data_IF_934411960012
#
_entry.id   IF_934411960012
#
_cell.length_a   1.000
_cell.length_b   1.000
_cell.length_c   1.000
_cell.angle_alpha   90.00
_cell.angle_beta   90.00
_cell.angle_gamma   90.00
#
_symmetry.space_group_name_H-M   'P 1'
#
loop_
_entity.id
_entity.type
_entity.pdbx_description
1 polymer ?
#
# COMPACT_ATOMS: atom_id res chain seq x y z
N UNK A 1 -25.25 7.76 -1.97
CA UNK A 1 -24.45 7.79 -0.68
C UNK A 1 -23.36 6.29 -0.55
N UNK A 2 -23.37 6.06 -1.23
CA UNK A 2 -22.85 4.26 -1.37
C UNK A 2 -21.38 4.34 -2.12
N UNK A 3 -21.30 5.29 -3.14
CA UNK A 3 -19.75 5.60 -3.82
C UNK A 3 -18.91 5.92 -3.10
N UNK A 4 -19.35 6.99 -1.41
CA UNK A 4 -18.56 7.54 -1.00
C UNK A 4 -17.66 7.14 -0.03
N UNK A 5 -18.30 5.76 1.03
CA UNK A 5 -18.13 5.11 1.68
C UNK A 5 -17.07 3.75 1.39
N UNK A 6 -16.81 3.92 0.05
CA UNK A 6 -16.28 2.59 -0.72
C UNK A 6 -14.50 3.57 -1.01
N UNK A 7 -14.68 4.73 -1.75
CA UNK A 7 -13.37 5.44 -1.60
C UNK A 7 -12.87 5.76 -0.66
N UNK A 8 -12.85 6.09 0.83
CA UNK A 8 -12.81 6.45 1.80
C UNK A 8 -11.75 5.25 2.35
N UNK A 9 -12.60 3.70 2.30
CA UNK A 9 -12.21 2.39 2.87
C UNK A 9 -11.17 2.26 2.21
N UNK A 10 -10.75 2.00 0.88
CA UNK A 10 -9.82 1.64 -0.10
C UNK A 10 -8.61 2.41 0.18
N UNK A 11 -8.76 4.02 0.10
CA UNK A 11 -7.21 5.05 0.28
C UNK A 11 -6.30 4.35 1.56
N UNK A 12 -7.94 4.20 2.74
CA UNK A 12 -7.34 3.73 4.50
C UNK A 12 -6.99 2.25 4.14
N UNK A 13 -7.20 1.42 3.35
CA UNK A 13 -6.81 0.10 3.52
C UNK A 13 -5.13 0.31 2.41
N UNK A 14 -5.27 0.36 1.52
CA UNK A 14 -3.67 0.66 0.63
C UNK A 14 -2.76 1.58 1.54
N UNK A 15 -3.12 2.37 2.22
CA UNK A 15 -2.33 3.24 2.86
C UNK A 15 -2.30 1.99 4.48
N UNK A 16 -2.98 1.57 5.17
CA UNK A 16 -2.77 0.18 6.27
C UNK A 16 -2.08 -0.60 5.75
N UNK A 17 -2.05 -1.46 4.66
CA UNK A 17 -1.26 -2.24 4.13
C UNK A 17 0.20 -1.86 4.50
N UNK A 18 0.99 -0.40 3.20
CA UNK A 18 1.76 0.14 3.42
C UNK A 18 2.33 0.30 5.16
N UNK A 19 1.91 0.67 6.32
CA UNK A 19 2.02 1.34 7.14
C UNK A 19 2.81 -0.44 7.88
N UNK A 20 1.20 -1.30 7.51
CA UNK A 20 1.45 -2.75 8.11
C UNK A 20 3.43 -3.24 7.54
N UNK A 21 3.78 -3.09 6.16
CA UNK A 21 4.67 -3.46 6.01
C UNK A 21 6.00 -2.78 6.74
N UNK A 22 5.86 -1.24 6.81
CA UNK A 22 6.53 -0.17 7.64
C UNK A 22 6.84 -0.84 8.94
N UNK A 23 6.40 -0.69 10.08
CA UNK A 23 5.63 -1.28 10.77
C UNK A 23 7.09 -2.75 11.26
N UNK A 24 6.75 -3.84 10.16
CA UNK A 24 7.22 -4.95 10.22
C UNK A 24 8.47 -5.14 9.79
N UNK A 25 8.83 -3.84 8.88
CA UNK A 25 10.61 -3.69 8.58
C UNK A 25 11.01 -3.50 10.08
N UNK A 26 10.23 -2.17 10.62
CA UNK A 26 11.21 -1.96 11.94
C UNK A 26 11.17 -2.63 13.20
N UNK A 27 10.04 -3.39 13.31
CA UNK A 27 10.14 -5.10 13.96
C UNK A 27 11.22 -5.72 13.61
N UNK A 28 11.58 -5.74 12.25
CA UNK A 28 12.84 -6.99 11.81
C UNK A 28 14.26 -6.16 12.37
N UNK A 29 14.06 -4.90 12.29
CA UNK A 29 15.41 -4.55 12.86
C UNK A 29 16.34 -3.74 11.41
N UNK A 30 15.06 -3.73 10.03
CA UNK A 30 16.03 -3.66 8.98
C UNK A 30 15.72 -1.90 8.98
N UNK A 31 15.06 -1.12 9.54
CA UNK A 31 14.69 0.33 9.37
C UNK A 31 16.04 1.16 8.69
N UNK A 32 17.08 0.86 9.59
CA UNK A 32 18.14 1.74 8.99
C UNK A 32 18.75 1.69 7.76
N UNK A 33 18.95 0.07 7.59
CA UNK A 33 19.13 -0.51 6.13
C UNK A 33 18.08 0.09 4.84
N UNK A 34 16.98 0.03 5.20
CA UNK A 34 16.05 0.32 4.49
C UNK A 34 16.18 2.04 4.38
N UNK A 35 16.37 2.94 5.01
CA UNK A 35 16.43 4.20 4.73
C UNK A 35 18.04 4.49 4.38
N UNK A 36 18.85 3.64 4.55
CA UNK A 36 20.26 4.06 4.21
C UNK A 36 20.76 3.17 2.28
N UNK A 37 20.19 2.13 2.40
CA UNK A 37 20.06 1.71 0.99
C UNK A 37 18.97 1.73 0.23
N UNK A 38 19.14 2.21 -0.64
CA UNK A 38 17.68 2.40 -1.84
C UNK A 38 17.93 1.14 -3.07
N UNK A 39 18.68 0.10 -2.69
CA UNK A 39 18.24 -0.84 -3.63
C UNK A 39 17.00 -1.56 -3.19
N UNK A 40 17.67 -1.69 -1.99
CA UNK A 40 17.23 -2.36 -0.75
C UNK A 40 15.54 -2.12 -0.43
N UNK A 41 15.40 -0.91 -0.36
CA UNK A 41 13.98 -0.14 0.01
C UNK A 41 13.49 -0.39 -1.14
N UNK A 42 13.60 -0.28 -2.52
CA UNK A 42 12.98 -0.27 -3.73
C UNK A 42 12.42 -1.96 -4.14
N UNK A 43 13.34 -3.09 -3.59
CA UNK A 43 13.04 -4.62 -3.29
C UNK A 43 11.97 -4.22 -2.48
N UNK A 44 12.23 -3.93 -1.16
CA UNK A 44 10.73 -4.15 -0.59
C UNK A 44 9.40 -3.42 -0.49
N UNK A 45 9.46 -1.85 -1.26
CA UNK A 45 8.52 -1.62 -1.54
C UNK A 45 7.47 -1.82 -2.93
N UNK A 46 8.10 -3.19 -3.68
CA UNK A 46 7.50 -3.77 -4.46
C UNK A 46 6.39 -4.67 -3.88
N UNK A 47 6.18 -5.05 -2.40
CA UNK A 47 5.53 -5.68 -1.28
C UNK A 47 3.85 -4.43 -1.28
N UNK A 48 4.64 -3.22 -1.26
CA UNK A 48 3.55 -1.94 -1.70
C UNK A 48 2.73 -2.12 -3.30
N UNK A 49 3.76 -2.12 -3.96
CA UNK A 49 3.57 -1.70 -5.23
C UNK A 49 2.43 -3.18 -5.66
N UNK A 50 2.60 -4.70 -5.33
CA UNK A 50 0.98 -5.13 -5.58
C UNK A 50 -0.32 -4.93 -5.52
N UNK A 51 -0.40 -3.72 -4.54
CA UNK A 51 -1.16 -3.35 -4.62
C UNK A 51 -2.14 -2.62 -5.89
N UNK A 52 -1.46 -2.32 -6.98
CA UNK A 52 -1.92 -1.69 -7.95
C UNK A 52 -2.25 -2.97 -8.79
N UNK A 53 -1.77 -4.07 -8.61
CA UNK A 53 -2.66 -5.11 -9.26
C UNK A 53 -3.60 -5.65 -8.96
N UNK A 54 -4.75 -6.61 -10.21
CA UNK A 54 -6.02 -7.10 -9.96
C UNK A 54 -5.77 -8.03 -8.88
N UNK A 55 -6.43 -8.33 -7.80
CA UNK A 55 -6.46 -9.22 -6.93
C UNK A 55 -6.32 -10.54 -6.95
N UNK A 56 -6.46 -11.26 -8.33
CA UNK A 56 -6.37 -12.58 -8.96
C UNK A 56 -4.78 -12.55 -9.04
N UNK A 57 -3.97 -11.80 -9.47
CA UNK A 57 -2.98 -11.49 -10.41
C UNK A 57 -2.16 -11.36 -8.98
N UNK A 58 -2.81 -10.98 -7.94
CA UNK A 58 -0.95 -10.41 -6.83
C UNK A 58 -0.97 -12.05 -6.31
N UNK A 59 -1.27 -13.17 -5.85
CA UNK A 59 -0.48 -14.30 -5.35
C UNK A 59 0.36 -14.51 -6.60
N UNK A 60 0.13 -14.70 -7.93
CA UNK A 60 1.47 -14.87 -8.75
C UNK A 60 2.55 -14.04 -9.17
N UNK A 61 1.72 -12.88 -8.91
CA UNK A 61 3.31 -11.36 -9.05
C UNK A 61 4.02 -11.65 -7.80
N UNK A 62 3.51 -12.15 -6.36
CA UNK A 62 4.05 -11.68 -5.09
C UNK A 62 5.11 -12.99 -5.06
N UNK A 63 4.75 -14.31 -5.74
CA UNK A 63 5.94 -15.41 -6.27
C UNK A 63 7.00 -14.58 -6.83
N UNK A 64 6.36 -14.27 -7.79
CA UNK A 64 7.87 -13.79 -8.57
C UNK A 64 8.88 -12.86 -8.19
N UNK A 65 8.11 -11.96 -7.30
CA UNK A 65 8.51 -10.75 -6.51
C UNK A 65 9.76 -11.52 -5.23
N UNK A 66 9.04 -12.14 -4.49
CA UNK A 66 9.71 -13.48 -3.60
C UNK A 66 11.19 -13.76 -4.22
N UNK A 67 11.20 -14.26 -5.41
CA UNK A 67 12.32 -14.54 -6.16
C UNK A 67 13.46 -14.08 -6.11
N UNK A 68 13.53 -12.52 -6.01
CA UNK A 68 14.56 -11.25 -6.33
C UNK A 68 14.65 -10.41 -4.63
N UNK A 69 13.67 -10.84 -3.67
CA UNK A 69 14.33 -10.06 -2.22
C UNK A 69 15.42 -10.87 -1.17
N UNK A 70 15.91 -9.73 -1.02
CA UNK A 70 17.69 -9.89 -0.01
C UNK A 70 16.86 -11.32 1.02
N UNK A 71 17.58 -12.18 1.43
CA UNK A 71 17.73 -13.09 2.44
C UNK A 71 17.21 -12.59 3.78
N UNK A 72 17.91 -11.43 4.18
CA UNK A 72 17.86 -10.02 5.35
C UNK A 72 16.14 -9.98 5.23
N UNK A 73 15.43 -9.80 4.43
CA UNK A 73 14.35 -9.31 4.44
C UNK A 73 13.52 -10.67 4.94
N UNK A 74 13.54 -11.60 4.50
CA UNK A 74 12.99 -13.23 4.40
C UNK A 74 11.51 -13.15 5.78
N UNK A 75 11.87 -12.36 7.29
CA UNK A 75 11.19 -12.31 8.11
C UNK A 75 9.82 -11.57 7.75
N UNK A 76 10.44 -10.12 7.14
CA UNK A 76 9.08 -9.34 6.32
C UNK A 76 8.21 -9.69 5.48
N UNK A 77 9.14 -10.80 4.41
CA UNK A 77 8.68 -11.59 3.09
C UNK A 77 7.76 -12.57 3.28
N UNK A 78 8.12 -13.15 4.78
CA UNK A 78 7.11 -14.45 4.73
C UNK A 78 5.90 -13.90 5.76
N UNK A 79 6.11 -12.56 6.31
CA UNK A 79 5.33 -12.35 7.59
C UNK A 79 3.99 -11.70 6.22
N UNK A 80 4.71 -11.41 5.21
CA UNK A 80 3.59 -10.49 4.43
C UNK A 80 2.79 -11.78 3.45
N UNK A 81 3.83 -12.60 3.12
CA UNK A 81 2.93 -13.66 2.39
C UNK A 81 1.63 -14.87 3.02
N UNK A 82 1.90 -14.90 4.56
CA UNK A 82 1.51 -15.25 5.50
C UNK A 82 -0.12 -14.36 5.74
N UNK A 83 -0.16 -12.90 5.88
CA UNK A 83 -0.94 -11.95 6.43
C UNK A 83 -1.79 -11.54 5.49
N UNK A 84 -1.64 -11.55 3.72
CA UNK A 84 -2.10 -10.34 3.11
C UNK A 84 -1.97 -11.69 1.52
N UNK A 85 -1.36 -12.54 1.68
CA UNK A 85 -0.94 -13.15 0.23
C UNK A 85 -1.61 -14.71 0.08
N UNK A 86 -1.26 -15.73 0.43
CA UNK A 86 -1.50 -17.16 0.52
C UNK A 86 -1.98 -17.57 1.60
N UNK A 87 -1.50 -16.62 3.04
CA UNK A 87 -2.24 -17.58 4.27
C UNK A 87 -1.09 -18.50 4.55
N UNK A 88 -0.94 -18.41 6.02
CA UNK A 88 -0.61 -19.74 7.00
C UNK A 88 -0.50 -20.79 6.61
N UNK A 89 0.71 -21.46 5.86
CA UNK A 89 0.58 -23.08 6.05
C UNK A 89 0.42 -24.15 7.26
N UNK A 90 -1.13 -25.03 7.08
CA UNK A 90 -1.64 -25.49 8.60
C UNK A 90 -0.95 -26.65 8.59
N UNK A 91 -0.58 -27.68 7.22
CA UNK A 91 -0.33 -28.93 6.97
C UNK A 91 0.49 -28.59 5.63
N UNK A 92 1.79 -29.89 5.18
CA UNK A 92 1.96 -30.29 4.07
C UNK A 92 1.82 -31.85 4.20
N UNK A 93 0.97 -32.27 2.80
CA UNK A 93 0.74 -33.76 2.69
C UNK A 93 1.69 -34.37 2.22
N UNK A 94 1.18 -35.20 2.03
CA UNK A 94 2.24 -36.39 1.66
C UNK A 94 2.72 -35.91 -0.19
N UNK A 95 1.72 -35.73 -0.55
CA UNK A 95 2.25 -35.23 -1.91
C UNK A 95 3.10 -34.03 -2.19
N UNK A 96 3.50 -33.66 -0.76
CA UNK A 96 4.12 -32.06 -1.26
C UNK A 96 3.28 -30.96 -1.23
N UNK A 97 1.86 -31.16 -1.53
CA UNK A 97 1.16 -29.87 -1.56
C UNK A 97 0.47 -29.13 -0.19
N UNK A 98 1.05 -27.89 0.15
CA UNK A 98 0.94 -27.36 1.33
C UNK A 98 -0.76 -26.88 1.49
N UNK A 99 -1.27 -27.12 2.53
CA UNK A 99 -2.79 -26.75 3.61
C UNK A 99 -2.50 -25.73 3.85
N UNK A 100 -3.25 -24.71 3.38
CA UNK A 100 -3.25 -23.03 3.93
C UNK A 100 -4.59 -22.56 4.53
N UNK A 101 -4.12 -21.65 5.24
CA UNK A 101 -5.66 -20.76 5.66
C UNK A 101 -5.74 -19.96 4.77
N UNK A 102 -6.94 -19.26 4.89
CA UNK A 102 -7.06 -18.19 4.28
C UNK A 102 -6.16 -16.95 4.98
N UNK A 103 -5.77 -15.90 4.08
CA UNK A 103 -5.20 -15.02 4.61
C UNK A 103 -5.70 -13.77 5.58
N UNK A 104 -5.24 -13.05 6.50
CA UNK A 104 -6.27 -12.27 7.37
C UNK A 104 -6.66 -11.11 6.64
N UNK A 105 -6.15 -11.02 5.69
CA UNK A 105 -6.29 -9.79 4.77
C UNK A 105 -6.17 -10.36 3.59
N UNK A 106 -6.97 -10.57 2.63
CA UNK A 106 -7.04 -11.24 1.46
C UNK A 106 -6.97 -10.65 0.46
N UNK A 107 -6.21 -10.84 -0.61
CA UNK A 107 -5.41 -9.38 -2.24
C UNK A 107 -7.49 -8.31 -2.44
N UNK A 108 -8.21 -8.95 -2.61
CA UNK A 108 -9.88 -8.33 -2.52
C UNK A 108 -9.72 -6.84 -1.60
N UNK A 109 -9.49 -7.56 -0.40
CA UNK A 109 -9.62 -6.20 0.95
C UNK A 109 -8.47 -4.73 0.66
N UNK A 110 -7.47 -5.23 0.17
CA UNK A 110 -6.48 -4.11 0.12
C UNK A 110 -5.53 -3.84 -1.70
N UNK A 111 -6.01 -4.45 -2.64
CA UNK A 111 -5.84 -4.05 -4.10
C UNK A 111 -6.72 -2.74 -4.25
N UNK A 112 -6.16 -1.80 -5.05
CA UNK A 112 -6.68 -0.35 -5.80
C UNK A 112 -6.60 -0.50 -6.75
N UNK A 113 -6.36 -1.72 -7.61
CA UNK A 113 -6.31 -1.66 -8.83
C UNK A 113 -8.29 -1.19 -9.89
N UNK A 114 -9.11 -1.54 -8.97
CA UNK A 114 -10.28 -1.36 -9.62
C UNK A 114 -10.48 0.07 -9.47
N UNK A 115 -9.99 0.97 -8.32
CA UNK A 115 -10.32 1.93 -8.23
C UNK A 115 -9.23 2.98 -8.59
N UNK A 116 -8.12 2.58 -8.86
CA UNK A 116 -7.78 3.36 -10.30
C UNK A 116 -7.94 3.38 -11.48
N UNK A 117 -8.55 2.07 -12.07
CA UNK A 117 -9.28 2.05 -13.46
C UNK A 117 -10.48 3.06 -13.70
N UNK A 118 -11.16 2.93 -12.08
CA UNK A 118 -12.26 3.42 -11.93
C UNK A 118 -12.28 5.41 -12.43
N UNK A 119 -10.95 5.79 -12.36
CA UNK A 119 -10.46 7.25 -11.79
C UNK A 119 -11.29 7.67 -10.44
N UNK A 120 -11.39 7.11 -9.56
CA UNK A 120 -12.21 7.49 -8.48
C UNK A 120 -10.86 8.32 -7.78
N UNK A 121 -11.71 9.75 -7.32
CA UNK A 121 -10.31 10.57 -6.68
C UNK A 121 -9.87 9.96 -5.28
N UNK A 122 -8.23 9.56 -5.68
CA UNK A 122 -8.04 9.63 -4.71
C UNK A 122 -8.00 10.79 -3.85
N UNK A 123 -8.96 11.31 -2.30
CA UNK A 123 -8.82 12.24 -1.83
C UNK A 123 -7.99 12.57 -1.44
N UNK A 124 -7.20 14.05 -1.92
CA UNK A 124 -5.52 13.93 -1.50
C UNK A 124 -5.27 14.45 -0.66
N UNK A 125 -5.89 15.37 0.53
CA UNK A 125 -5.25 15.77 1.52
C UNK A 125 -4.98 14.73 2.53
N UNK A 126 -6.24 13.86 2.45
CA UNK A 126 -6.00 12.90 3.52
C UNK A 126 -4.63 12.19 3.67
N UNK A 127 -4.32 11.18 3.00
CA UNK A 127 -2.77 10.99 2.49
C UNK A 127 -1.69 11.78 2.84
N UNK A 128 -1.89 13.18 2.42
CA UNK A 128 -0.76 13.84 2.87
C UNK A 128 -1.06 14.79 4.46
N UNK A 129 -2.10 15.28 4.36
CA UNK A 129 -2.06 15.55 5.46
C UNK A 129 -1.77 14.48 6.78
N UNK A 130 -2.46 13.09 6.34
CA UNK A 130 -2.13 11.96 7.44
C UNK A 130 -0.30 11.95 7.49
N UNK A 131 0.07 11.92 6.23
CA UNK A 131 1.55 11.70 6.24
C UNK A 131 2.64 12.82 6.90
N UNK A 132 1.98 14.39 6.91
CA UNK A 132 2.67 14.71 7.48
C UNK A 132 2.49 14.86 8.86
N UNK A 133 1.08 14.50 9.32
CA UNK A 133 0.72 14.59 10.62
C UNK A 133 1.49 13.18 11.23
N UNK A 134 2.24 12.10 10.40
CA UNK A 134 2.46 10.72 10.53
C UNK A 134 4.17 11.23 11.10
N UNK A 135 4.62 11.94 10.20
CA UNK A 135 6.10 12.41 10.71
C UNK A 135 6.50 12.85 12.35
N UNK A 136 5.07 13.62 12.76
CA UNK A 136 5.05 13.89 14.10
C UNK A 136 4.78 12.60 15.00
N UNK A 137 3.53 11.83 14.08
CA UNK A 137 3.00 11.14 15.34
C UNK A 137 4.45 9.66 15.41
N UNK A 138 5.47 9.76 14.31
CA UNK A 138 6.25 9.03 14.25
C UNK A 138 7.39 9.39 15.09
N UNK A 139 7.77 10.44 15.63
CA UNK A 139 8.47 10.80 16.27
C UNK A 139 8.49 11.02 17.80
N UNK A 140 6.89 10.46 18.26
CA UNK A 140 6.36 10.04 19.50
C UNK A 140 7.02 8.74 19.47
N UNK A 141 7.58 7.81 20.20
CA UNK A 141 8.08 6.95 20.39
C UNK A 141 6.50 6.55 21.38
N UNK A 142 6.07 4.90 20.89
CA UNK A 142 4.57 4.35 21.32
C UNK A 142 3.24 4.96 21.19
N UNK A 143 2.86 4.95 20.32
CA UNK A 143 1.92 5.20 19.70
C UNK A 143 0.91 3.90 19.51
N UNK A 144 0.23 3.52 20.49
CA UNK A 144 -0.53 2.15 20.35
C UNK A 144 -1.79 2.28 19.55
N UNK A 145 -2.30 0.64 19.31
CA UNK A 145 -3.50 0.49 18.27
C UNK A 145 -4.02 1.28 18.84
N UNK A 146 -4.83 1.91 19.96
CA UNK A 146 -5.82 3.10 20.05
C UNK A 146 -6.07 4.23 20.02
N UNK A 147 -4.39 4.60 19.79
CA UNK A 147 -4.50 5.83 19.33
C UNK A 147 -4.51 6.04 17.59
N UNK A 148 -4.45 4.63 17.02
CA UNK A 148 -3.96 4.53 15.75
C UNK A 148 -5.63 4.48 15.36
N UNK A 149 -5.83 3.40 16.22
CA UNK A 149 -7.71 3.57 15.58
C UNK A 149 -8.17 5.12 15.82
N UNK A 150 -8.26 5.86 16.87
CA UNK A 150 -8.88 7.40 16.72
C UNK A 150 -8.40 8.17 15.97
N UNK A 151 -6.93 7.95 15.50
CA UNK A 151 -6.79 8.89 14.77
C UNK A 151 -6.99 8.56 12.86
N UNK A 152 -7.29 6.96 12.86
CA UNK A 152 -7.96 6.68 11.45
C UNK A 152 -9.27 7.05 11.66
N UNK A 153 -10.29 7.38 12.52
CA UNK A 153 -11.86 7.81 13.11
C UNK A 153 -11.33 9.71 12.79
N UNK A 154 -10.28 9.77 13.22
CA UNK A 154 -10.46 11.84 12.38
C UNK A 154 -10.67 11.70 11.22
N UNK A 155 -9.38 11.30 10.49
CA UNK A 155 -9.25 11.11 8.86
C UNK A 155 -10.80 10.86 8.12
N UNK A 156 -11.34 9.42 8.58
CA UNK A 156 -12.11 9.17 7.82
C UNK A 156 -13.16 10.66 8.10
N UNK A 157 -13.35 11.61 9.04
CA UNK A 157 -14.23 12.85 8.89
C UNK A 157 -13.57 13.75 8.22
N UNK A 158 -12.54 13.99 7.81
CA UNK A 158 -11.53 14.81 7.51
C UNK A 158 -11.85 14.58 5.55
N UNK A 159 -11.60 13.43 5.90
CA UNK A 159 -11.94 12.98 3.80
C UNK A 159 -13.55 13.09 3.68
N UNK A 160 -14.03 13.14 4.19
CA UNK A 160 -15.71 13.26 4.11
C UNK A 160 -15.81 14.98 4.09
N UNK A 161 -15.64 15.58 4.75
CA UNK A 161 -15.65 17.14 5.06
C UNK A 161 -14.95 17.51 3.47
N UNK A 162 -13.83 17.28 3.42
CA UNK A 162 -13.01 17.66 2.23
C UNK A 162 -13.98 17.10 0.34
N UNK A 163 -14.08 15.67 0.44
CA UNK A 163 -14.95 15.66 -0.47
C UNK A 163 -15.86 16.39 -0.77
N UNK A 164 -17.08 17.11 0.35
CA UNK A 164 -17.87 17.68 0.26
C UNK A 164 -17.62 19.20 -0.01
N UNK A 165 -16.28 19.30 0.45
CA UNK A 165 -15.73 20.64 -0.65
C UNK A 165 -15.01 21.14 -1.78
N UNK A 166 -14.79 19.73 -2.46
CA UNK A 166 -14.22 19.30 -3.76
C UNK A 166 -15.76 19.52 -4.43
N UNK A 167 -16.78 19.17 -4.25
CA UNK A 167 -17.78 19.34 -4.81
C UNK A 167 -18.64 20.87 -4.29
N UNK A 168 -18.01 22.06 -3.49
CA UNK A 168 -18.45 23.08 -3.42
C UNK A 168 -17.38 23.87 -4.55
N UNK A 169 -16.60 23.79 -5.36
CA UNK A 169 -15.07 24.43 -6.23
C UNK A 169 -14.97 25.25 -5.90
N UNK A 170 -13.56 24.82 -4.07
CA UNK A 170 -13.14 26.03 -3.52
C UNK A 170 -11.91 25.50 -3.61
N UNK A 171 -10.58 25.34 -4.44
CA UNK A 171 -9.61 25.24 -4.57
C UNK A 171 -8.56 26.24 -4.01
N UNK A 172 -7.54 25.47 -3.10
CA UNK A 172 -6.38 26.68 -2.38
C UNK A 172 -5.08 25.80 -3.09
N UNK A 173 -4.25 26.37 -3.53
CA UNK A 173 -2.80 26.02 -4.00
C UNK A 173 -1.75 26.70 -3.68
N UNK A 174 -0.94 25.41 -4.31
CA UNK A 174 1.05 25.78 -4.04
C UNK A 174 1.72 24.66 -3.91
N UNK A 175 1.53 23.92 -2.52
CA UNK A 175 1.79 22.52 -2.10
C UNK A 175 1.43 21.46 -3.14
N UNK A 176 0.48 21.50 -3.89
CA UNK A 176 -0.38 20.46 -4.54
C UNK A 176 0.54 19.96 -5.93
N UNK A 177 1.11 20.64 -6.60
CA UNK A 177 1.93 20.26 -8.00
C UNK A 177 2.88 19.16 -8.34
N UNK A 178 3.50 18.89 -6.80
CA UNK A 178 4.32 17.48 -7.00
C UNK A 178 4.20 16.31 -6.37
N UNK A 179 2.79 16.71 -6.04
CA UNK A 179 2.07 15.31 -5.70
C UNK A 179 1.26 15.03 -6.36
N UNK A 180 0.57 16.00 -6.88
CA UNK A 180 -0.63 15.56 -8.32
C UNK A 180 0.64 15.00 -9.69
N UNK A 181 1.89 15.50 -9.61
CA UNK A 181 2.40 15.24 -10.85
C UNK A 181 2.77 13.67 -10.28
N UNK A 182 3.10 13.31 -9.37
CA UNK A 182 3.53 11.67 -8.63
C UNK A 182 1.66 10.47 -8.79
N UNK A 183 0.88 11.14 -8.56
CA UNK A 183 -0.12 10.45 -9.11
C UNK A 183 -0.86 10.10 -10.28
N UNK A 184 -0.43 11.72 -10.78
CA UNK A 184 -0.83 11.59 -12.57
C UNK A 184 0.53 10.34 -13.25
N UNK A 185 1.32 10.01 -12.81
CA UNK A 185 2.65 9.17 -13.08
C UNK A 185 1.95 8.05 -12.53
N UNK A 186 1.27 7.81 -11.31
CA UNK A 186 0.61 6.52 -10.97
C UNK A 186 -0.24 6.16 -11.71
N UNK A 187 -1.58 7.11 -12.25
CA UNK A 187 -2.40 6.80 -13.53
C UNK A 187 -1.99 6.23 -14.41
N UNK A 188 -0.70 6.98 -15.00
CA UNK A 188 -0.55 7.19 -16.49
C UNK A 188 0.36 5.58 -16.17
N UNK A 189 0.82 5.46 -15.22
CA UNK A 189 1.60 3.63 -15.44
C UNK A 189 0.70 2.32 -15.29
N UNK A 190 -0.34 2.88 -14.14
CA UNK A 190 -1.86 1.69 -14.46
C UNK A 190 -2.62 1.60 -16.06
N UNK A 191 -2.66 3.10 -15.59
CA UNK A 191 -3.51 3.31 -17.36
C UNK A 191 -3.04 2.13 -18.86
N UNK A 192 -1.43 2.76 -18.37
CA UNK A 192 -1.12 2.18 -19.54
C UNK A 192 -0.11 0.77 -19.41
N UNK A 193 -0.32 0.29 -18.60
CA UNK A 193 0.06 -1.64 -18.16
C UNK A 193 0.09 -2.13 -19.29
N UNK A 194 -0.73 -2.45 -20.29
CA UNK A 194 -0.33 -2.80 -21.44
C UNK A 194 0.61 -2.71 -22.44
N UNK A 195 1.70 -1.55 -22.27
CA UNK A 195 2.94 -1.42 -22.77
C UNK A 195 3.85 -1.82 -22.06
N UNK A 196 3.89 -2.27 -20.78
CA UNK A 196 4.81 -2.92 -19.91
C UNK A 196 4.44 -4.66 -20.00
N UNK A 197 4.60 -5.27 -20.62
CA UNK A 197 4.37 -6.68 -21.16
C UNK A 197 5.40 -7.60 -19.55
N UNK A 198 6.40 -7.03 -19.18
CA UNK A 198 6.89 -8.04 -18.28
C UNK A 198 6.27 -6.92 -16.95
N UNK A 199 5.57 -8.36 -16.00
CA UNK A 199 5.34 -7.36 -14.78
C UNK A 199 6.15 -7.25 -13.77
N UNK A 200 7.19 -7.61 -14.05
CA UNK A 200 8.39 -6.91 -12.88
C UNK A 200 8.77 -5.68 -13.42
N UNK A 201 8.33 -4.91 -14.54
CA UNK A 201 9.29 -3.76 -14.97
C UNK A 201 7.79 -2.76 -14.71
N UNK A 202 6.27 -3.20 -14.70
CA UNK A 202 5.56 -2.66 -14.25
C UNK A 202 5.94 -2.14 -12.69
N UNK A 203 6.16 -3.06 -12.06
CA UNK A 203 6.08 -3.41 -10.29
C UNK A 203 6.79 -2.18 -9.64
N UNK A 204 8.22 -2.38 -10.67
CA UNK A 204 9.00 -1.36 -10.58
C UNK A 204 8.83 0.06 -10.94
N UNK A 205 8.22 0.08 -11.75
CA UNK A 205 7.95 1.50 -12.42
C UNK A 205 7.29 2.37 -10.78
N UNK A 206 5.72 1.39 -10.54
CA UNK A 206 5.00 1.73 -9.63
C UNK A 206 5.91 1.63 -8.22
N UNK A 207 6.70 0.98 -7.78
CA UNK A 207 7.66 1.31 -6.07
C UNK A 207 8.80 2.40 -6.93
N UNK A 208 8.93 2.89 -8.08
CA UNK A 208 9.65 3.97 -7.57
C UNK A 208 8.79 5.20 -7.42
N UNK A 209 7.82 5.62 -7.58
CA UNK A 209 7.18 6.36 -8.02
C UNK A 209 6.41 6.01 -5.81
N UNK A 210 6.06 5.42 -5.48
CA UNK A 210 6.00 4.82 -3.75
C UNK A 210 6.84 5.57 -2.78
N UNK A 211 7.95 6.24 -3.02
CA UNK A 211 9.11 6.81 -2.43
C UNK A 211 8.65 8.20 -1.31
N UNK A 212 8.63 7.98 -0.25
CA UNK A 212 8.36 8.59 1.33
C UNK A 212 9.82 9.51 1.19
#
# INVERSE_FOLDING_TARGET
>A
MSKFLSLSAFQVCFFHTSQCIWRKIQSSGLATQYSTDESFSLKLRHLSALAFLPADEIPGAFDEVKLHMPEEASEVVEWFENTYVHGRTRRVLRNGVAVRSPPLFPPALWSIYDCMQEGLPRTQNSIEAWHRRWKSVIGADHAGIYHTLEELRKEQRRVEIEAERDLRSEASFSRRAQSLRRDQRLQDIVNNRESRPALMDYLRAIAHNLSH
#
